data_IF_457362634677
#
_entry.id   IF_457362634677
#
_cell.length_a   1.000
_cell.length_b   1.000
_cell.length_c   1.000
_cell.angle_alpha   90.00
_cell.angle_beta   90.00
_cell.angle_gamma   90.00
#
_symmetry.space_group_name_H-M   'P 1'
#
loop_
_entity.id
_entity.type
_entity.pdbx_description
1 polymer ?
#
# COMPACT_ATOMS: atom_id res chain seq x y z
N UNK A 1 36.54 -22.19 64.70
CA UNK A 1 35.18 -22.85 63.48
C UNK A 1 35.53 -21.44 62.33
N UNK A 2 36.15 -21.62 61.68
CA UNK A 2 36.75 -20.52 60.52
C UNK A 2 35.60 -21.28 59.28
N UNK A 3 34.65 -20.38 58.53
CA UNK A 3 34.14 -21.19 57.10
C UNK A 3 35.14 -20.74 56.25
N UNK A 4 35.76 -21.54 55.16
CA UNK A 4 36.01 -21.25 54.50
C UNK A 4 35.14 -20.34 52.87
N UNK A 5 35.30 -19.22 52.73
CA UNK A 5 34.40 -19.11 51.75
C UNK A 5 35.18 -19.55 50.02
N UNK A 6 34.89 -20.99 49.96
CA UNK A 6 34.78 -21.32 48.52
C UNK A 6 34.82 -20.16 47.30
N UNK A 7 35.76 -19.10 46.68
CA UNK A 7 36.20 -18.63 46.25
C UNK A 7 35.57 -18.96 44.35
N UNK A 8 34.12 -18.32 43.89
CA UNK A 8 33.34 -19.30 42.58
C UNK A 8 35.02 -18.61 41.31
N UNK A 9 35.61 -19.80 40.92
CA UNK A 9 36.67 -19.80 39.97
C UNK A 9 35.86 -19.08 38.68
N UNK A 10 35.93 -18.34 38.40
CA UNK A 10 35.43 -17.51 37.05
C UNK A 10 35.92 -18.18 35.88
N UNK A 11 35.21 -19.31 35.08
CA UNK A 11 35.84 -20.36 34.24
C UNK A 11 35.13 -19.40 32.82
N UNK A 12 36.44 -18.72 32.12
CA UNK A 12 36.32 -18.25 30.69
C UNK A 12 35.64 -19.03 30.16
N UNK A 13 34.42 -18.35 29.58
CA UNK A 13 33.70 -19.31 28.27
C UNK A 13 34.52 -19.63 27.30
N UNK A 14 34.24 -20.71 27.14
CA UNK A 14 35.03 -20.92 25.36
C UNK A 14 34.86 -20.54 24.35
N UNK A 15 35.63 -20.69 23.52
CA UNK A 15 34.97 -19.75 21.83
C UNK A 15 33.74 -20.67 21.37
N UNK A 16 33.23 -21.65 20.98
CA UNK A 16 32.56 -22.69 21.38
C UNK A 16 31.08 -22.03 21.93
N UNK A 17 31.55 -22.00 22.74
CA UNK A 17 30.19 -21.07 24.16
C UNK A 17 29.51 -19.94 23.51
N UNK A 18 30.60 -19.10 22.77
CA UNK A 18 30.41 -17.91 22.65
C UNK A 18 29.93 -17.73 21.09
N UNK A 19 30.50 -18.90 20.29
CA UNK A 19 29.44 -18.72 19.15
C UNK A 19 28.21 -19.14 18.89
N UNK A 20 27.40 -20.37 19.95
CA UNK A 20 26.83 -20.64 19.85
C UNK A 20 25.51 -19.67 20.49
N UNK A 21 25.95 -18.47 21.71
CA UNK A 21 25.29 -17.66 22.14
C UNK A 21 25.21 -16.61 21.25
N UNK A 22 26.35 -16.22 20.03
CA UNK A 22 25.61 -15.06 18.92
C UNK A 22 24.87 -15.87 17.86
N UNK A 23 24.93 -17.59 17.41
CA UNK A 23 24.04 -17.84 16.78
C UNK A 23 22.73 -17.59 17.10
N UNK A 24 22.38 -18.14 18.62
CA UNK A 24 21.33 -17.87 19.70
C UNK A 24 20.79 -16.29 18.89
N UNK A 25 21.49 -15.34 19.66
CA UNK A 25 21.36 -14.57 19.51
C UNK A 25 20.58 -13.58 18.07
N UNK A 26 21.50 -13.94 16.88
CA UNK A 26 20.83 -13.91 15.37
C UNK A 26 19.78 -14.52 15.13
N UNK A 27 19.44 -15.49 15.94
CA UNK A 27 18.05 -16.63 15.55
C UNK A 27 17.04 -15.68 16.55
N UNK A 28 17.18 -15.49 16.99
CA UNK A 28 16.13 -14.58 18.36
C UNK A 28 15.88 -13.24 16.94
N UNK A 29 16.82 -12.18 16.95
CA UNK A 29 17.00 -11.00 15.89
C UNK A 29 15.82 -11.68 14.86
N UNK A 30 15.88 -12.51 14.19
CA UNK A 30 15.13 -12.91 13.18
C UNK A 30 13.92 -13.04 12.89
N UNK A 31 13.89 -13.86 14.30
CA UNK A 31 12.59 -14.30 14.69
C UNK A 31 11.43 -13.04 14.89
N UNK A 32 12.24 -12.32 15.78
CA UNK A 32 11.56 -10.52 15.94
C UNK A 32 11.49 -10.10 14.59
N UNK A 33 12.40 -9.66 13.87
CA UNK A 33 12.09 -9.28 12.36
C UNK A 33 11.73 -9.85 11.76
N UNK A 34 10.83 -10.91 11.91
CA UNK A 34 9.46 -12.28 10.87
C UNK A 34 8.49 -11.50 11.78
N UNK A 35 8.36 -11.62 12.59
CA UNK A 35 7.33 -11.21 13.44
C UNK A 35 6.56 -9.52 12.89
N UNK A 36 7.68 -8.61 13.26
CA UNK A 36 7.30 -6.98 12.62
C UNK A 36 7.37 -7.24 11.16
N UNK A 37 7.66 -7.89 10.37
CA UNK A 37 6.95 -7.89 9.00
C UNK A 37 6.02 -8.78 8.56
N UNK A 38 5.89 -9.59 9.23
CA UNK A 38 3.99 -9.73 9.49
C UNK A 38 3.18 -8.96 9.68
N UNK A 39 3.44 -7.88 10.76
CA UNK A 39 2.90 -6.83 11.87
C UNK A 39 2.25 -6.01 10.36
N UNK A 40 3.57 -5.15 9.56
CA UNK A 40 3.47 -4.59 8.64
C UNK A 40 2.62 -5.05 7.27
N UNK A 41 2.97 -6.24 6.86
CA UNK A 41 1.92 -6.61 5.89
C UNK A 41 0.38 -6.67 6.19
N UNK A 42 0.25 -7.40 7.58
CA UNK A 42 -1.00 -6.91 7.74
C UNK A 42 -1.92 -6.11 7.90
N UNK A 43 -0.88 -4.49 8.65
CA UNK A 43 -1.41 -3.41 8.41
C UNK A 43 -1.54 -2.94 7.07
N UNK A 44 -0.44 -3.31 5.83
CA UNK A 44 -1.18 -2.74 4.74
C UNK A 44 -1.97 -3.75 3.90
N UNK A 45 -2.59 -4.88 4.28
CA UNK A 45 -3.31 -5.49 4.00
C UNK A 45 -4.85 -4.83 4.33
N UNK A 46 -4.85 -4.23 5.87
CA UNK A 46 -5.80 -3.64 6.33
C UNK A 46 -6.05 -2.09 5.82
N UNK A 47 -4.99 -1.44 5.42
CA UNK A 47 -5.23 -0.28 4.59
C UNK A 47 -5.67 -0.29 3.24
N UNK A 48 -5.18 -1.33 2.61
CA UNK A 48 -5.87 -1.43 0.99
C UNK A 48 -6.97 -2.06 1.22
N UNK A 49 -7.39 -2.46 2.00
CA UNK A 49 -9.44 -3.26 2.10
C UNK A 49 -9.38 -1.88 3.11
N UNK A 50 -9.52 -1.26 3.63
CA UNK A 50 -9.67 -0.24 4.14
C UNK A 50 -11.16 0.56 3.04
N UNK A 51 -12.14 0.84 3.87
CA UNK A 51 -13.35 1.23 3.38
C UNK A 51 -13.31 2.37 2.89
N UNK A 52 -12.26 3.28 3.23
CA UNK A 52 -12.12 4.44 2.96
C UNK A 52 -11.57 4.45 1.65
N UNK A 53 -10.64 3.41 1.35
CA UNK A 53 -9.91 3.26 -0.11
C UNK A 53 -10.67 3.00 -1.09
N UNK A 54 -11.62 1.72 -0.58
CA UNK A 54 -12.88 1.00 -1.81
C UNK A 54 -13.76 2.73 -1.98
N UNK A 55 -14.34 3.26 -0.99
CA UNK A 55 -14.97 4.90 -1.06
C UNK A 55 -14.42 5.85 -2.23
N UNK A 56 -12.82 5.84 -2.20
CA UNK A 56 -11.76 6.76 -2.89
C UNK A 56 -12.11 5.91 -4.26
N UNK A 57 -11.49 5.08 -4.39
CA UNK A 57 -11.62 3.61 -6.09
C UNK A 57 -13.17 3.73 -6.19
N UNK A 58 -14.34 3.55 -5.77
CA UNK A 58 -15.60 4.19 -6.24
C UNK A 58 -15.70 5.45 -6.83
N UNK A 59 -15.22 6.39 -6.09
CA UNK A 59 -15.79 7.79 -6.92
C UNK A 59 -14.92 7.93 -7.96
N UNK A 60 -13.55 7.38 -7.67
CA UNK A 60 -12.57 7.77 -8.88
C UNK A 60 -13.98 7.40 -10.23
N UNK A 61 -13.57 5.62 -9.82
CA UNK A 61 -14.59 5.06 -10.83
C UNK A 61 -15.84 5.85 -11.61
N UNK A 62 -16.78 6.57 -10.50
CA UNK A 62 -17.80 6.91 -10.90
C UNK A 62 -17.93 8.53 -12.20
N UNK A 63 -16.40 9.33 -11.23
CA UNK A 63 -15.68 10.07 -12.18
C UNK A 63 -15.48 9.81 -13.46
N UNK A 64 -14.98 8.34 -13.76
CA UNK A 64 -14.34 7.98 -15.29
C UNK A 64 -15.32 7.76 -15.96
N UNK A 65 -16.78 7.19 -15.62
CA UNK A 65 -17.68 6.68 -15.74
C UNK A 65 -18.65 8.08 -17.13
N UNK A 66 -18.62 8.97 -15.94
CA UNK A 66 -18.80 10.16 -16.24
C UNK A 66 -18.95 11.08 -17.23
N UNK A 67 -17.32 11.01 -17.43
CA UNK A 67 -16.48 12.00 -18.31
C UNK A 67 -16.63 11.10 -19.68
N UNK A 68 -16.82 9.52 -19.46
CA UNK A 68 -16.73 8.70 -20.72
C UNK A 68 -18.66 8.89 -21.12
N UNK A 69 -19.13 8.95 -20.09
CA UNK A 69 -20.51 8.78 -20.93
C UNK A 69 -21.27 10.99 -21.48
N UNK A 70 -20.43 11.73 -20.97
CA UNK A 70 -20.60 13.05 -21.44
C UNK A 70 -19.70 13.20 -22.84
N UNK A 71 -18.65 12.37 -22.85
CA UNK A 71 -17.66 12.62 -24.46
C UNK A 71 -18.07 11.37 -25.67
N UNK A 72 -18.74 10.29 -25.24
CA UNK A 72 -18.86 9.72 -26.05
C UNK A 72 -20.18 8.42 -25.47
N UNK A 73 -21.56 9.07 -25.68
CA UNK A 73 -22.33 8.21 -25.12
C UNK A 73 -22.36 6.96 -26.07
N UNK A 74 -22.81 5.91 -24.78
CA UNK A 74 -23.30 4.66 -25.58
C UNK A 74 -21.76 3.45 -25.85
N UNK A 75 -21.00 4.20 -25.70
CA UNK A 75 -19.06 3.39 -25.64
C UNK A 75 -19.56 1.98 -24.73
N UNK A 76 -19.31 0.77 -24.87
CA UNK A 76 -18.59 0.00 -23.76
C UNK A 76 -17.42 0.08 -23.42
N UNK A 77 -17.09 -0.91 -22.41
CA UNK A 77 -15.71 -1.44 -22.29
C UNK A 77 -14.95 -2.04 -23.42
N UNK A 78 -15.67 -2.62 -24.05
CA UNK A 78 -14.67 -2.47 -25.54
C UNK A 78 -14.56 -1.71 -26.78
N UNK A 79 -15.23 -0.89 -26.71
CA UNK A 79 -14.64 -0.11 -26.94
C UNK A 79 -13.96 1.24 -26.84
N UNK A 80 -13.50 0.88 -25.20
CA UNK A 80 -12.67 1.63 -24.55
C UNK A 80 -11.39 1.10 -24.99
N UNK A 81 -11.11 -0.33 -24.45
CA UNK A 81 -10.02 -1.29 -24.90
C UNK A 81 -9.57 -0.95 -26.34
N UNK A 82 -10.69 -0.77 -27.19
CA UNK A 82 -9.70 -0.84 -28.58
C UNK A 82 -9.16 0.75 -28.71
N UNK A 83 -9.66 1.61 -28.19
CA UNK A 83 -9.13 3.11 -28.37
C UNK A 83 -7.98 3.18 -27.41
N UNK A 84 -7.68 2.62 -26.33
CA UNK A 84 -6.72 2.40 -25.86
C UNK A 84 -5.41 1.32 -26.68
N UNK A 85 -5.46 0.22 -26.89
CA UNK A 85 -5.50 -0.40 -28.11
C UNK A 85 -4.23 0.65 -29.03
N UNK A 86 -5.17 1.47 -29.93
CA UNK A 86 -4.75 2.63 -30.73
C UNK A 86 -3.74 3.41 -29.99
N UNK A 87 -3.70 4.07 -28.93
CA UNK A 87 -3.34 5.61 -28.45
C UNK A 87 -1.75 5.11 -27.61
N UNK A 88 -1.51 3.38 -27.29
CA UNK A 88 -0.39 2.94 -26.98
C UNK A 88 0.73 3.05 -27.22
N UNK A 89 1.03 3.28 -28.40
CA UNK A 89 2.35 4.21 -29.04
C UNK A 89 2.48 5.24 -28.64
N UNK A 90 1.79 6.38 -28.33
CA UNK A 90 1.53 7.85 -28.52
C UNK A 90 2.53 7.79 -26.98
N UNK A 91 2.32 9.27 -26.90
CA UNK A 91 3.38 9.98 -26.10
C UNK A 91 2.17 10.21 -25.01
N UNK A 92 2.89 9.17 -23.64
CA UNK A 92 2.03 9.18 -22.65
C UNK A 92 1.54 10.14 -21.54
N UNK A 93 2.83 11.26 -21.86
CA UNK A 93 2.54 12.62 -20.82
C UNK A 93 1.71 13.06 -21.24
N UNK A 94 1.56 13.19 -22.89
CA UNK A 94 0.64 14.11 -23.17
C UNK A 94 -0.78 13.69 -23.12
N UNK A 95 -0.94 12.26 -23.08
CA UNK A 95 -2.00 11.63 -22.87
C UNK A 95 -2.54 11.53 -21.31
N UNK A 96 -1.39 11.61 -20.36
CA UNK A 96 -1.96 11.63 -19.04
C UNK A 96 -2.41 13.39 -19.36
N UNK A 97 -1.81 14.51 -19.49
CA UNK A 97 -2.23 15.68 -19.14
C UNK A 97 -3.40 15.57 -19.96
N UNK A 98 -3.85 15.28 -21.50
CA UNK A 98 -5.47 16.02 -21.86
C UNK A 98 -6.36 15.03 -20.55
N UNK A 99 -5.97 13.26 -20.35
CA UNK A 99 -6.93 12.65 -19.81
C UNK A 99 -7.29 13.43 -18.16
N UNK A 100 -6.19 13.75 -17.51
CA UNK A 100 -6.22 15.00 -16.35
C UNK A 100 -7.38 16.27 -16.84
N UNK A 101 -7.08 16.93 -17.55
CA UNK A 101 -8.13 17.90 -17.96
C UNK A 101 -9.47 17.70 -18.43
N UNK A 102 -9.80 16.38 -19.04
CA UNK A 102 -10.82 15.62 -19.58
C UNK A 102 -12.12 15.44 -18.19
N UNK A 103 -11.09 14.86 -16.90
CA UNK A 103 -11.19 14.61 -15.65
C UNK A 103 -11.59 16.10 -15.09
N UNK A 104 -10.86 17.03 -15.53
CA UNK A 104 -11.47 18.15 -14.35
C UNK A 104 -12.64 18.56 -14.75
N UNK A 105 -13.02 19.08 -16.25
CA UNK A 105 -13.51 19.54 -17.01
C UNK A 105 -15.25 18.64 -16.74
N UNK A 106 -15.15 17.31 -16.73
CA UNK A 106 -16.44 16.44 -16.66
C UNK A 106 -16.97 15.90 -15.63
N UNK A 107 -15.34 15.39 -15.21
CA UNK A 107 -15.74 14.13 -13.74
C UNK A 107 -16.24 14.80 -12.60
N UNK A 108 -16.17 15.90 -12.68
CA UNK A 108 -16.71 16.91 -11.10
C UNK A 108 -18.45 16.33 -10.95
N UNK A 109 -18.63 15.77 -10.02
CA UNK A 109 -19.99 15.10 -9.85
C UNK A 109 -21.41 16.31 -9.61
N UNK A 110 -22.06 16.31 -10.80
CA UNK A 110 -23.61 17.60 -10.20
C UNK A 110 -23.23 17.55 -9.25
N UNK A 111 -23.01 18.85 -8.43
CA UNK A 111 -22.82 19.11 -6.84
C UNK A 111 -24.33 18.52 -6.38
N UNK A 112 -24.45 18.28 -5.57
CA UNK A 112 -25.51 17.88 -4.73
C UNK A 112 -26.29 19.39 -4.39
N UNK A 113 -27.20 20.07 -5.44
CA UNK A 113 -28.24 20.62 -4.32
C UNK A 113 -27.77 21.67 -3.44
N UNK A 114 -26.87 22.88 -3.51
CA UNK A 114 -26.34 23.51 -2.16
C UNK A 114 -27.86 23.97 -1.83
N UNK A 115 -28.03 23.51 -0.60
CA UNK A 115 -29.35 23.66 0.22
C UNK A 115 -29.17 25.08 0.59
N UNK A 116 -30.29 25.68 -0.81
CA UNK A 116 -30.76 27.18 0.08
C UNK A 116 -30.60 27.36 1.49
N UNK A 117 -29.66 27.97 2.34
CA UNK A 117 -30.16 28.67 3.75
C UNK A 117 -31.11 29.42 3.22
N UNK A 118 -32.35 29.07 3.82
CA UNK A 118 -33.39 29.55 4.66
C UNK A 118 -33.12 30.52 5.78
#
# INVERSE_FOLDING_TARGET
>A
MTEQTAKRTHRRRTIDERLAEIDNEVAEAKAKLEVQLRAFEERKKKLTESPAKRKLDAEERKRFDRVVTTLVPGWTDRHMLGAIARAKNEDMDTLLAEGTALMDAHGKGRGGRRRKAG
#
